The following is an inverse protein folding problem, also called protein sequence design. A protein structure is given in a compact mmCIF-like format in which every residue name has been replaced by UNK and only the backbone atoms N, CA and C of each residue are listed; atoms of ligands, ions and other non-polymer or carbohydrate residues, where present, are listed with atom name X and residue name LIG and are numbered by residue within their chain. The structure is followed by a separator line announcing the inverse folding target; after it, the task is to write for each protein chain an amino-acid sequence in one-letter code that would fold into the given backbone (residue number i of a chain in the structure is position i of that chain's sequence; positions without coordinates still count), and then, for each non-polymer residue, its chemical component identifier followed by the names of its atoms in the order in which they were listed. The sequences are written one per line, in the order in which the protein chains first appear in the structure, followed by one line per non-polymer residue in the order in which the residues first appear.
data_IF_656272140040
#
_entry.id   IF_656272140040
#
_cell.length_a   1.000
_cell.length_b   1.000
_cell.length_c   1.000
_cell.angle_alpha   90.00
_cell.angle_beta   90.00
_cell.angle_gamma   90.00
#
_symmetry.space_group_name_H-M   'P 1'
#
loop_
_entity.id
_entity.type
_entity.pdbx_description
1 polymer ?
#
# COMPACT_ATOMS: atom_id res chain seq x y z
N UNK A 1 -6.07 -14.76 -13.47
CA UNK A 1 -6.42 -13.16 -13.47
C UNK A 1 -7.93 -12.83 -14.37
N UNK A 2 -8.24 -12.04 -13.72
CA UNK A 2 -9.82 -11.58 -13.84
C UNK A 2 -10.28 -11.35 -12.70
N UNK A 3 -10.31 -9.81 -11.96
CA UNK A 3 -11.42 -9.26 -11.67
C UNK A 3 -12.67 -9.14 -10.82
N UNK A 4 -12.24 -8.93 -10.40
CA UNK A 4 -13.13 -7.50 -9.29
C UNK A 4 -14.50 -7.57 -9.17
N UNK A 5 -15.91 -6.95 -8.32
CA UNK A 5 -16.01 -6.56 -7.39
C UNK A 5 -17.31 -6.69 -6.25
N UNK A 6 -17.26 -6.10 -5.39
CA UNK A 6 -18.41 -5.92 -4.56
C UNK A 6 -19.26 -6.27 -3.63
N UNK A 7 -19.45 -6.39 -2.46
CA UNK A 7 -20.52 -6.27 -1.72
C UNK A 7 -21.19 -7.47 -1.12
N UNK A 8 -21.86 -8.01 0.34
CA UNK A 8 -22.77 -8.76 0.74
C UNK A 8 -21.95 -9.38 1.87
N UNK A 9 -22.22 -9.01 2.75
CA UNK A 9 -22.33 -9.91 4.22
C UNK A 9 -22.76 -11.27 3.82
N UNK A 10 -22.69 -12.24 4.62
CA UNK A 10 -22.99 -13.91 4.65
C UNK A 10 -22.49 -14.59 3.70
N UNK A 11 -21.25 -15.10 5.06
CA UNK A 11 -20.76 -16.33 4.71
C UNK A 11 -22.10 -17.16 6.19
N UNK A 12 -22.65 -17.64 5.21
CA UNK A 12 -23.58 -18.82 5.97
C UNK A 12 -22.96 -20.46 5.22
N UNK A 13 -21.89 -20.55 6.77
CA UNK A 13 -21.80 -22.18 6.03
C UNK A 13 -22.74 -22.75 7.57
N UNK A 14 -23.45 -23.51 7.18
CA UNK A 14 -24.67 -25.00 7.25
C UNK A 14 -23.40 -25.66 7.94
N UNK A 15 -23.17 -25.83 9.20
CA UNK A 15 -22.46 -26.50 10.55
C UNK A 15 -23.99 -27.62 10.72
N UNK A 16 -23.98 -28.71 10.88
CA UNK A 16 -24.93 -29.71 10.98
C UNK A 16 -24.70 -30.06 12.40
N UNK A 17 -25.81 -30.32 13.45
CA UNK A 17 -25.22 -30.35 14.86
C UNK A 17 -25.36 -31.42 15.42
N UNK A 18 -24.50 -31.65 16.05
CA UNK A 18 -24.19 -32.78 17.44
C UNK A 18 -23.46 -31.75 18.36
N UNK A 19 -24.43 -31.22 19.33
CA UNK A 19 -23.74 -30.67 20.60
C UNK A 19 -21.83 -30.40 20.92
N UNK A 20 -21.42 -29.70 20.48
CA UNK A 20 -20.36 -28.29 20.94
C UNK A 20 -20.89 -27.50 20.83
N UNK A 21 -20.98 -26.48 21.54
CA UNK A 21 -21.34 -25.05 21.01
C UNK A 21 -19.69 -24.18 20.89
N UNK A 22 -19.11 -24.60 19.98
CA UNK A 22 -17.65 -23.82 19.68
C UNK A 22 -17.81 -22.27 20.14
N UNK A 23 -16.98 -21.76 20.85
CA UNK A 23 -17.42 -19.97 20.38
C UNK A 23 -16.40 -19.74 19.32
N UNK A 24 -17.16 -19.63 18.47
CA UNK A 24 -16.37 -19.08 17.37
C UNK A 24 -15.69 -18.02 17.55
N UNK A 25 -13.74 -17.54 17.64
CA UNK A 25 -13.14 -16.73 18.08
C UNK A 25 -13.10 -15.21 17.44
N UNK A 26 -14.01 -14.30 17.53
CA UNK A 26 -13.70 -13.37 16.89
C UNK A 26 -12.85 -12.63 15.70
N UNK A 27 -12.81 -11.93 15.06
CA UNK A 27 -11.64 -11.65 13.92
C UNK A 27 -11.39 -10.78 14.94
N UNK A 28 -9.89 -11.02 14.84
CA UNK A 28 -8.59 -10.74 15.77
C UNK A 28 -8.69 -9.31 15.57
N UNK A 29 -9.26 -8.62 15.11
CA UNK A 29 -8.74 -7.38 14.28
C UNK A 29 -10.04 -6.81 14.53
N UNK A 30 -11.05 -7.23 15.08
CA UNK A 30 -12.21 -6.74 15.48
C UNK A 30 -12.39 -4.99 16.35
N UNK A 31 -12.82 -4.49 15.26
CA UNK A 31 -12.86 -2.96 15.88
C UNK A 31 -13.51 -2.65 17.25
N UNK A 32 -14.84 -3.38 17.11
CA UNK A 32 -15.31 -3.47 18.48
C UNK A 32 -14.72 -4.30 19.86
N UNK A 33 -13.55 -4.51 19.20
CA UNK A 33 -12.63 -5.49 20.78
C UNK A 33 -11.50 -5.12 21.07
N UNK A 34 -10.58 -3.67 20.27
CA UNK A 34 -9.64 -2.90 20.57
C UNK A 34 -10.28 -2.40 21.80
N UNK A 35 -9.84 -2.24 22.93
CA UNK A 35 -9.95 -1.99 24.51
C UNK A 35 -8.00 -1.65 24.32
N UNK A 36 -8.16 0.08 24.36
CA UNK A 36 -7.19 0.84 24.56
C UNK A 36 -5.78 0.64 25.20
N UNK A 37 -5.31 -0.81 25.12
CA UNK A 37 -4.34 -0.95 26.02
C UNK A 37 -3.13 0.05 25.72
N UNK A 38 -2.49 0.24 26.76
CA UNK A 38 -1.45 1.31 26.29
C UNK A 38 0.18 0.66 25.51
N UNK A 39 0.44 0.27 24.07
CA UNK A 39 0.74 -0.23 23.51
C UNK A 39 2.48 -0.69 24.39
N UNK A 40 2.99 -1.87 24.55
CA UNK A 40 4.32 -2.24 24.67
C UNK A 40 5.14 -1.53 24.17
N UNK A 41 5.85 -0.75 25.56
CA UNK A 41 7.29 0.46 24.67
C UNK A 41 8.33 -0.64 24.07
N UNK A 42 7.81 -1.98 24.14
CA UNK A 42 9.24 -3.17 23.45
C UNK A 42 8.72 -3.04 22.03
N UNK A 43 7.30 -3.42 22.10
CA UNK A 43 6.86 -3.88 20.86
C UNK A 43 6.85 -2.32 19.94
N UNK A 44 6.61 -1.35 20.30
CA UNK A 44 6.49 -0.03 19.47
C UNK A 44 8.39 0.30 19.16
N UNK A 45 9.34 -0.07 20.39
CA UNK A 45 10.73 -0.24 19.49
C UNK A 45 10.84 -0.63 18.32
N UNK A 46 10.22 -2.22 18.84
CA UNK A 46 10.59 -2.96 17.45
C UNK A 46 9.95 -2.91 16.08
N UNK A 47 8.55 -1.96 16.22
CA UNK A 47 8.03 -1.36 15.12
C UNK A 47 8.71 -0.52 14.68
N UNK A 48 9.37 0.55 15.23
CA UNK A 48 10.43 1.69 14.82
C UNK A 48 11.91 0.98 14.16
N UNK A 49 12.34 0.12 14.67
CA UNK A 49 13.57 -0.14 14.13
C UNK A 49 13.06 -1.02 12.51
N UNK A 50 12.08 -2.13 12.78
CA UNK A 50 11.72 -2.66 11.61
C UNK A 50 11.18 -1.71 9.97
N UNK A 51 11.11 -0.22 10.70
CA UNK A 51 10.45 0.96 9.93
C UNK A 51 12.04 1.51 9.24
N UNK A 52 13.39 1.27 10.19
CA UNK A 52 13.96 2.15 9.73
C UNK A 52 14.94 1.77 8.44
N UNK A 53 15.48 2.51 7.92
CA UNK A 53 15.82 2.43 6.00
C UNK A 53 17.14 1.31 6.52
N UNK A 54 17.74 0.21 5.27
CA UNK A 54 18.67 -0.16 5.32
C UNK A 54 19.70 0.07 5.80
N UNK A 55 20.11 1.28 5.41
CA UNK A 55 21.69 1.53 5.46
C UNK A 55 21.40 2.10 7.17
N UNK A 56 20.66 2.61 7.93
CA UNK A 56 20.79 2.51 9.29
C UNK A 56 20.71 1.43 9.96
N UNK A 57 20.38 0.09 9.61
CA UNK A 57 20.14 -0.91 10.24
C UNK A 57 20.88 -2.03 9.89
N UNK A 58 22.08 -2.16 8.74
CA UNK A 58 23.24 -2.72 8.33
C UNK A 58 24.22 -1.72 7.81
N UNK A 59 25.20 -2.48 7.93
CA UNK A 59 26.83 -1.93 7.37
C UNK A 59 26.75 -1.73 6.04
N UNK A 60 26.37 -3.05 5.65
CA UNK A 60 26.38 -3.64 4.50
C UNK A 60 24.75 -3.84 3.70
N UNK A 61 25.00 -3.75 2.09
CA UNK A 61 23.87 -4.53 1.90
C UNK A 61 23.65 -5.76 1.83
N UNK A 62 22.98 -6.59 2.40
CA UNK A 62 22.38 -8.16 2.78
C UNK A 62 21.91 -8.77 1.57
N UNK A 63 21.15 -8.01 0.26
CA UNK A 63 20.89 -8.49 -0.65
C UNK A 63 20.72 -7.72 -2.36
N UNK A 64 20.93 -8.56 -3.21
CA UNK A 64 21.25 -7.92 -4.38
C UNK A 64 20.00 -6.45 -4.90
N UNK A 65 19.50 -6.44 -4.68
CA UNK A 65 18.15 -5.16 -4.33
C UNK A 65 18.46 -4.44 -3.70
N UNK A 66 18.89 -4.62 -2.88
CA UNK A 66 19.39 -3.59 -1.43
C UNK A 66 20.73 -2.86 -1.82
N UNK A 67 21.94 -3.85 -2.92
CA UNK A 67 23.02 -2.87 -3.45
C UNK A 67 22.87 -2.08 -4.54
N UNK A 68 21.63 -1.89 -4.84
CA UNK A 68 21.01 -0.86 -6.43
C UNK A 68 20.90 0.16 -6.04
N UNK A 69 19.89 -0.06 -4.41
CA UNK A 69 19.48 1.33 -3.90
C UNK A 69 20.26 1.59 -2.68
N UNK A 70 21.14 1.46 -2.09
CA UNK A 70 22.07 1.61 -1.14
C UNK A 70 22.56 3.07 -1.18
N UNK A 71 23.05 3.46 -2.62
CA UNK A 71 23.20 4.81 -1.97
C UNK A 71 22.35 5.66 -3.17
N UNK A 72 21.30 5.54 -2.07
CA UNK A 72 19.94 6.64 -2.80
C UNK A 72 20.38 8.19 -3.34
N UNK A 73 20.97 9.31 -2.85
CA UNK A 73 21.55 10.16 -3.10
C UNK A 73 22.12 10.25 -3.89
N UNK A 74 22.16 11.32 -5.24
CA UNK A 74 22.32 11.58 -6.21
C UNK A 74 23.84 12.19 -5.70
N UNK A 75 25.03 11.65 -6.94
CA UNK A 75 26.35 12.58 -6.73
C UNK A 75 26.26 13.83 -7.81
N UNK A 76 25.34 14.38 -8.59
CA UNK A 76 25.54 15.82 -8.44
C UNK A 76 23.53 16.29 -7.75
N UNK A 77 24.05 17.23 -7.16
CA UNK A 77 22.71 18.08 -6.28
C UNK A 77 21.82 18.19 -7.61
N UNK A 78 20.61 17.78 -8.08
CA UNK A 78 19.40 18.36 -8.96
C UNK A 78 19.22 19.47 -8.75
N UNK A 79 19.56 20.57 -9.09
CA UNK A 79 18.71 21.88 -9.09
C UNK A 79 17.52 21.69 -10.18
N UNK A 80 16.68 21.68 -9.30
CA UNK A 80 15.05 21.42 -9.97
C UNK A 80 14.62 22.94 -10.78
N UNK A 81 15.28 23.98 -10.33
CA UNK A 81 15.13 25.80 -10.60
C UNK A 81 15.89 25.81 -12.02
N UNK A 82 16.99 25.49 -12.55
CA UNK A 82 17.65 25.30 -13.54
C UNK A 82 16.78 24.97 -14.38
N UNK A 83 16.35 26.05 -15.40
CA UNK A 83 15.60 25.93 -16.58
C UNK A 83 16.44 25.26 -17.86
N UNK A 84 17.55 25.13 -17.73
CA UNK A 84 18.23 24.78 -18.75
C UNK A 84 18.29 23.30 -18.88
N UNK A 85 18.12 22.65 -17.34
CA UNK A 85 18.36 20.85 -17.53
C UNK A 85 16.97 20.59 -16.64
N UNK A 86 16.30 21.00 -15.98
CA UNK A 86 14.78 20.65 -15.60
C UNK A 86 13.71 21.13 -16.67
N UNK A 87 13.23 19.92 -16.87
CA UNK A 87 11.99 19.97 -18.16
C UNK A 87 11.35 18.91 -17.66
N UNK A 88 10.61 18.68 -16.60
CA UNK A 88 9.27 17.90 -16.28
C UNK A 88 8.22 18.42 -17.19
N UNK A 89 7.59 17.00 -17.61
CA UNK A 89 6.66 17.25 -18.35
C UNK A 89 5.26 17.32 -17.38
N UNK A 90 4.81 18.62 -17.71
CA UNK A 90 3.30 19.25 -16.93
C UNK A 90 2.11 18.69 -17.65
N UNK A 91 1.08 18.64 -16.69
CA UNK A 91 -0.28 18.57 -17.34
C UNK A 91 -0.76 19.84 -17.19
N UNK A 92 -1.64 19.94 -18.62
CA UNK A 92 -2.13 21.24 -18.84
C UNK A 92 -3.30 20.74 -18.66
N UNK A 93 -4.74 22.05 -18.84
CA UNK A 93 -5.67 21.80 -19.01
C UNK A 93 -6.34 21.02 -20.14
N UNK A 94 -6.10 21.34 -21.10
CA UNK A 94 -6.44 20.33 -22.45
C UNK A 94 -5.83 18.88 -22.01
N UNK A 95 -4.68 18.83 -21.93
CA UNK A 95 -3.89 17.27 -21.78
C UNK A 95 -4.82 16.42 -20.81
N UNK A 96 -5.35 17.24 -19.44
CA UNK A 96 -6.17 16.26 -18.52
C UNK A 96 -7.83 16.48 -18.96
N UNK A 97 -8.45 17.25 -19.67
CA UNK A 97 -9.76 17.35 -20.31
C UNK A 97 -9.36 15.92 -21.07
N UNK A 98 -8.37 16.00 -22.37
CA UNK A 98 -8.27 14.61 -23.22
C UNK A 98 -8.31 13.51 -22.57
N UNK A 99 -7.54 13.07 -21.45
CA UNK A 99 -7.28 12.18 -20.53
C UNK A 99 -8.29 11.84 -19.89
N UNK A 100 -9.35 12.27 -19.41
CA UNK A 100 -10.66 12.07 -19.14
C UNK A 100 -11.30 11.43 -20.24
N UNK A 101 -11.72 12.49 -21.28
CA UNK A 101 -12.68 12.16 -22.38
C UNK A 101 -11.87 10.87 -22.76
N UNK A 102 -10.65 10.32 -22.87
CA UNK A 102 -10.41 8.96 -23.25
C UNK A 102 -10.67 8.13 -22.43
N UNK A 103 -10.72 8.12 -21.16
CA UNK A 103 -11.00 6.85 -20.19
C UNK A 103 -12.55 6.96 -20.42
N UNK A 104 -13.35 8.11 -20.60
CA UNK A 104 -14.79 8.34 -20.60
C UNK A 104 -15.45 7.24 -22.03
N UNK A 105 -14.08 7.41 -23.01
CA UNK A 105 -14.83 6.53 -24.13
C UNK A 105 -14.11 4.79 -24.39
N UNK A 106 -13.35 5.23 -23.60
CA UNK A 106 -13.00 3.34 -23.26
C UNK A 106 -14.16 2.76 -22.23
N UNK A 107 -14.51 3.12 -21.39
CA UNK A 107 -16.16 2.60 -20.57
C UNK A 107 -17.12 2.35 -21.38
N UNK A 108 -17.12 3.66 -21.96
CA UNK A 108 -18.31 3.33 -23.35
C UNK A 108 -18.50 2.12 -24.27
N UNK A 109 -16.93 1.75 -24.59
CA UNK A 109 -17.18 0.73 -25.96
C UNK A 109 -16.67 -0.38 -25.27
N UNK A 110 -16.67 -0.93 -23.76
CA UNK A 110 -16.77 -2.36 -22.72
C UNK A 110 -18.38 -2.51 -22.65
N UNK A 111 -19.12 -1.11 -23.10
CA UNK A 111 -20.37 -1.67 -22.40
C UNK A 111 -21.70 -1.71 -23.60
N UNK A 112 -20.55 -1.78 -25.05
CA UNK A 112 -22.01 -2.17 -26.40
C UNK A 112 -20.61 -3.75 -26.95
#
# INVERSE_FOLDING_TARGET
YCLLPIQGTHCFLKLHSHDVIYTITRKPTSWHDNLEEPADAKFLKLIHHAALEPNKKYTEPQTESQEIGWFSSPLISVNRNDNRLYFPSRSTEITRYMAAMWRLKGMTKDKR
#
